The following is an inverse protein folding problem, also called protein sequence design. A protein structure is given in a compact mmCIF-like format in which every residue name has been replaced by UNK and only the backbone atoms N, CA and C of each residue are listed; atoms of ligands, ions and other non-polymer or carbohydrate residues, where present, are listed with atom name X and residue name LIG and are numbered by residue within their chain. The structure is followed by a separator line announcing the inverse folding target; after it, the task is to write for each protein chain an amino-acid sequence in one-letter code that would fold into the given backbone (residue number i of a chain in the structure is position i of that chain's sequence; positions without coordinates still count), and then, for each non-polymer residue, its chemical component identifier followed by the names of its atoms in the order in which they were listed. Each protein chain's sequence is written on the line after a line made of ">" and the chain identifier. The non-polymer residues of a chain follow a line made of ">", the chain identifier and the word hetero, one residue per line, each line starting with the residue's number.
data_IF_774619560721
#
_entry.id   IF_774619560721
#
_cell.length_a   1.000
_cell.length_b   1.000
_cell.length_c   1.000
_cell.angle_alpha   90.00
_cell.angle_beta   90.00
_cell.angle_gamma   90.00
#
_symmetry.space_group_name_H-M   'P 1'
#
loop_
_entity.id
_entity.type
_entity.pdbx_description
1 polymer ?
#
# COMPACT_ATOMS: atom_id res chain seq x y z
N UNK A 1 2.74 12.19 -39.30
CA UNK A 1 3.83 11.83 -38.52
C UNK A 1 3.49 12.33 -36.86
N UNK A 2 2.53 12.21 -36.18
CA UNK A 2 2.34 12.99 -34.73
C UNK A 2 2.66 12.07 -34.09
N UNK A 3 3.47 11.78 -33.52
CA UNK A 3 4.11 10.91 -32.08
C UNK A 3 3.60 11.14 -31.17
N UNK A 4 2.01 10.87 -30.51
CA UNK A 4 1.58 10.64 -29.43
C UNK A 4 2.60 9.59 -28.73
N UNK A 5 3.49 9.49 -28.02
CA UNK A 5 4.10 9.06 -27.31
C UNK A 5 3.54 9.43 -25.52
N UNK A 6 2.34 9.19 -25.24
CA UNK A 6 1.55 9.20 -24.12
C UNK A 6 2.34 8.54 -23.39
N UNK A 7 3.33 9.75 -22.65
CA UNK A 7 4.19 9.18 -21.30
C UNK A 7 3.46 8.78 -19.76
N UNK A 8 3.57 7.76 -19.34
CA UNK A 8 2.66 7.16 -18.08
C UNK A 8 3.63 8.16 -16.81
N UNK A 9 4.38 8.66 -17.02
CA UNK A 9 5.12 9.57 -15.69
C UNK A 9 4.42 10.69 -15.92
N UNK A 10 4.43 11.05 -17.27
CA UNK A 10 3.79 12.41 -17.29
C UNK A 10 2.41 12.55 -16.72
N UNK A 11 1.51 11.46 -16.94
CA UNK A 11 0.08 11.46 -16.26
C UNK A 11 0.13 11.00 -14.83
N UNK A 12 0.73 10.21 -14.44
CA UNK A 12 1.43 10.10 -13.31
C UNK A 12 1.80 11.15 -12.19
N UNK A 13 2.93 11.67 -12.76
CA UNK A 13 3.32 13.17 -12.56
C UNK A 13 2.39 14.05 -12.47
N UNK A 14 1.87 14.48 -13.14
CA UNK A 14 0.46 15.39 -13.65
C UNK A 14 -0.18 15.33 -12.16
N UNK A 15 -0.81 14.02 -11.83
CA UNK A 15 -2.12 13.60 -11.20
C UNK A 15 -1.14 14.38 -9.50
N UNK A 16 0.09 13.67 -9.40
CA UNK A 16 0.70 13.95 -8.40
C UNK A 16 1.30 15.36 -8.26
N UNK A 17 1.99 15.76 -9.39
CA UNK A 17 1.69 17.71 -9.52
C UNK A 17 0.98 18.29 -9.29
N UNK A 18 -0.51 18.27 -9.74
CA UNK A 18 -1.51 19.26 -9.66
C UNK A 18 -2.25 19.04 -7.71
N UNK A 19 -1.70 17.64 -7.40
CA UNK A 19 -1.95 17.51 -6.14
C UNK A 19 -1.10 18.45 -5.04
N UNK A 20 0.29 18.21 -5.63
CA UNK A 20 1.37 18.69 -5.15
C UNK A 20 1.02 20.26 -5.28
N UNK A 21 0.76 20.69 -5.88
CA UNK A 21 0.63 22.16 -6.61
C UNK A 21 -0.70 23.05 -5.07
N UNK A 22 -1.32 22.00 -5.09
CA UNK A 22 -2.79 22.70 -4.30
C UNK A 22 -2.30 22.24 -2.69
N UNK A 23 -1.06 21.74 -2.40
CA UNK A 23 -0.87 21.52 -1.01
C UNK A 23 0.72 21.55 -0.45
N UNK A 24 1.20 22.86 -0.96
CA UNK A 24 2.70 23.39 -0.75
C UNK A 24 2.69 23.35 0.99
N UNK A 25 3.03 22.32 0.75
CA UNK A 25 3.24 22.31 2.46
C UNK A 25 3.98 22.73 3.44
N UNK A 26 3.62 23.92 4.29
CA UNK A 26 4.13 24.73 5.62
C UNK A 26 4.22 23.83 6.02
N UNK A 27 4.24 22.03 6.61
CA UNK A 27 4.24 21.75 7.45
C UNK A 27 6.04 21.56 7.88
N UNK A 28 6.32 21.18 9.12
CA UNK A 28 8.01 21.01 9.55
C UNK A 28 8.32 19.84 9.19
N UNK A 29 9.08 19.22 8.50
CA UNK A 29 9.73 18.33 8.21
C UNK A 29 10.69 18.49 8.86
N UNK A 30 11.66 17.42 10.15
CA UNK A 30 12.54 17.10 10.48
C UNK A 30 13.41 16.03 8.95
N UNK A 31 15.09 16.24 8.45
CA UNK A 31 15.56 15.24 7.90
C UNK A 31 16.88 15.02 8.44
N UNK A 32 17.79 14.21 7.90
CA UNK A 32 19.16 14.13 8.33
C UNK A 32 19.40 13.44 7.14
N UNK A 33 20.80 13.51 6.39
CA UNK A 33 21.61 13.58 5.08
C UNK A 33 22.22 11.82 5.51
N UNK A 34 21.84 10.79 4.91
CA UNK A 34 22.57 9.55 4.82
C UNK A 34 23.06 9.53 3.90
N UNK A 35 23.82 8.16 3.88
CA UNK A 35 25.30 7.48 2.59
C UNK A 35 23.89 6.84 1.64
N UNK A 36 22.90 6.88 1.95
CA UNK A 36 21.68 6.34 1.00
C UNK A 36 20.75 7.43 0.45
N UNK A 37 21.05 8.60 0.63
CA UNK A 37 20.24 10.17 -0.01
C UNK A 37 19.51 10.46 1.61
N UNK A 38 18.64 11.14 1.05
CA UNK A 38 17.76 12.43 2.29
C UNK A 38 16.94 11.12 3.23
N UNK A 39 16.91 11.30 4.76
CA UNK A 39 16.02 10.68 5.33
C UNK A 39 15.03 11.30 6.30
N UNK A 40 13.46 11.21 5.67
CA UNK A 40 12.51 12.10 7.00
C UNK A 40 12.51 11.52 8.38
N UNK A 41 12.97 12.14 9.20
CA UNK A 41 12.91 11.69 10.75
C UNK A 41 11.77 11.98 11.82
N UNK A 42 11.19 13.41 11.16
CA UNK A 42 10.00 13.51 12.18
C UNK A 42 9.17 14.79 11.19
N UNK A 43 7.48 14.14 11.40
CA UNK A 43 6.65 15.26 10.79
C UNK A 43 5.77 15.87 11.56
N UNK A 44 5.42 16.87 11.69
CA UNK A 44 4.80 18.22 12.52
C UNK A 44 3.76 18.42 12.32
N UNK A 45 3.18 18.26 10.86
CA UNK A 45 1.99 18.95 10.36
C UNK A 45 0.83 18.55 10.94
N UNK A 46 0.05 19.46 10.42
CA UNK A 46 -1.53 19.07 11.08
C UNK A 46 -2.41 18.77 9.62
N UNK A 47 -1.89 18.58 8.46
CA UNK A 47 -2.47 19.14 7.75
C UNK A 47 -3.44 16.91 7.27
N UNK A 48 -4.39 16.96 6.94
CA UNK A 48 -5.49 15.83 6.58
C UNK A 48 -4.41 15.28 5.35
N UNK A 49 -3.63 15.28 4.12
CA UNK A 49 -3.58 15.08 3.48
C UNK A 49 -2.12 15.74 3.06
N UNK A 50 -1.15 14.46 3.58
CA UNK A 50 0.19 14.81 3.50
C UNK A 50 0.92 14.47 2.25
N UNK A 51 1.63 14.99 1.20
CA UNK A 51 2.50 14.76 0.26
C UNK A 51 4.11 14.88 0.48
N UNK A 52 4.83 13.91 0.64
CA UNK A 52 6.25 14.26 1.26
C UNK A 52 6.85 14.27 0.05
N UNK A 53 7.59 15.26 -0.04
CA UNK A 53 8.54 15.54 -1.48
C UNK A 53 9.86 14.71 -1.61
N UNK A 54 9.52 14.44 -3.07
CA UNK A 54 10.44 13.46 -3.52
C UNK A 54 12.24 13.79 -3.32
N UNK A 55 12.29 15.13 -3.05
CA UNK A 55 13.91 15.82 -2.52
C UNK A 55 13.93 16.88 -1.66
N UNK A 56 14.95 17.00 -0.88
CA UNK A 56 15.00 17.79 0.10
C UNK A 56 16.32 18.39 -0.08
N UNK A 57 16.66 19.72 -0.05
CA UNK A 57 18.05 20.43 -0.90
C UNK A 57 18.86 19.68 -1.56
N UNK A 58 17.83 19.43 -3.19
CA UNK A 58 18.60 18.60 -3.74
C UNK A 58 19.25 17.46 -3.69
N UNK A 59 18.67 16.87 -2.92
CA UNK A 59 18.91 15.46 -2.53
C UNK A 59 17.47 14.35 -2.72
N UNK A 60 17.79 13.17 -2.87
CA UNK A 60 16.54 12.41 -3.09
C UNK A 60 16.30 11.58 -1.88
N UNK A 61 14.58 11.86 -1.11
CA UNK A 61 14.33 11.36 -0.14
C UNK A 61 14.20 9.94 -0.14
N UNK A 62 15.04 8.89 0.39
CA UNK A 62 15.30 7.45 0.33
C UNK A 62 14.60 6.59 1.00
N UNK A 63 14.28 7.32 3.06
CA UNK A 63 14.18 6.76 3.80
C UNK A 63 12.81 7.76 4.95
N UNK A 64 11.97 6.94 5.53
CA UNK A 64 11.52 7.23 6.86
C UNK A 64 12.17 7.18 8.04
N UNK A 65 12.75 7.33 8.74
CA UNK A 65 12.94 7.35 10.19
C UNK A 65 11.58 6.38 10.72
N UNK A 66 12.66 5.98 12.04
CA UNK A 66 11.68 5.35 13.31
C UNK A 66 10.47 5.95 13.98
N UNK A 67 9.44 6.17 13.68
CA UNK A 67 8.12 6.56 14.49
C UNK A 67 7.94 8.26 13.45
N UNK A 68 8.34 8.38 12.40
CA UNK A 68 8.60 9.71 11.64
C UNK A 68 7.28 10.44 11.40
N UNK A 69 6.58 9.25 11.98
CA UNK A 69 4.65 9.78 12.00
C UNK A 69 3.81 9.73 12.87
N UNK A 70 4.74 8.69 14.08
CA UNK A 70 4.51 8.26 15.25
C UNK A 70 3.22 9.30 15.99
N UNK A 71 1.69 8.64 16.15
CA UNK A 71 0.51 9.75 16.80
C UNK A 71 0.57 10.57 16.50
N UNK A 72 0.12 10.81 15.07
CA UNK A 72 -0.37 11.91 13.86
C UNK A 72 -1.87 12.05 13.85
N UNK A 73 -3.03 12.12 14.60
CA UNK A 73 -4.23 12.06 14.75
C UNK A 73 -4.95 13.23 13.46
N UNK A 74 -4.17 14.01 12.80
CA UNK A 74 -4.87 14.69 11.51
C UNK A 74 -4.55 13.93 10.43
N UNK A 75 -3.32 13.35 10.46
CA UNK A 75 -3.48 13.35 8.53
C UNK A 75 -3.85 12.03 8.51
N UNK A 76 -5.09 11.94 7.31
CA UNK A 76 -5.81 10.90 6.82
C UNK A 76 -5.41 10.34 5.95
N UNK A 77 -4.26 11.09 5.04
CA UNK A 77 -4.08 10.55 3.50
C UNK A 77 -2.42 10.98 3.80
N UNK A 78 -1.13 9.72 2.78
CA UNK A 78 -0.17 10.25 2.69
C UNK A 78 0.03 9.98 1.47
N UNK A 79 0.88 10.39 0.98
CA UNK A 79 2.36 10.60 -0.43
C UNK A 79 3.44 10.29 -0.10
N UNK A 80 3.87 9.16 0.38
CA UNK A 80 5.39 8.91 -0.03
C UNK A 80 6.06 9.39 -0.99
N UNK A 81 7.35 9.57 -0.46
CA UNK A 81 8.57 9.59 -1.80
C UNK A 81 8.35 8.65 -3.07
N UNK A 82 8.63 8.41 -4.36
CA UNK A 82 8.75 8.33 -5.18
C UNK A 82 9.72 7.25 -4.98
N UNK A 83 11.10 7.42 -5.04
CA UNK A 83 12.11 6.76 -4.73
C UNK A 83 12.98 6.49 -3.37
N UNK A 84 11.36 6.35 -2.15
CA UNK A 84 11.56 5.85 -0.99
C UNK A 84 12.12 4.16 -1.05
N UNK A 85 12.40 3.84 -0.34
CA UNK A 85 13.20 2.27 -0.40
C UNK A 85 13.13 1.84 1.25
N UNK A 86 13.15 2.71 2.05
CA UNK A 86 13.22 2.02 3.44
C UNK A 86 11.76 3.25 4.63
N UNK A 87 11.27 2.26 5.03
CA UNK A 87 10.37 2.96 6.06
C UNK A 87 11.00 2.23 7.73
N UNK A 88 11.00 3.35 8.39
CA UNK A 88 11.51 2.71 9.71
C UNK A 88 10.85 2.33 10.58
N UNK A 89 10.59 1.58 12.17
CA UNK A 89 10.10 0.62 12.69
C UNK A 89 8.76 1.92 13.12
N UNK A 90 7.82 1.43 13.58
CA UNK A 90 6.43 2.03 14.09
C UNK A 90 6.54 3.40 13.38
N UNK A 91 7.05 3.82 12.00
CA UNK A 91 6.85 5.21 11.46
C UNK A 91 5.26 6.17 11.61
N UNK A 92 4.58 5.28 11.37
CA UNK A 92 2.98 5.35 11.44
C UNK A 92 2.01 5.50 12.88
N UNK A 93 3.46 4.94 13.97
CA UNK A 93 2.52 4.39 14.84
C UNK A 93 1.22 4.97 15.93
N UNK A 94 0.28 4.21 15.09
CA UNK A 94 -1.17 5.25 16.17
C UNK A 94 -1.71 6.30 15.48
N UNK A 95 -1.25 6.78 14.27
CA UNK A 95 -1.78 7.75 12.97
C UNK A 95 -3.04 6.97 12.41
N UNK A 96 -4.20 7.23 14.11
CA UNK A 96 -5.58 6.15 13.91
C UNK A 96 -6.49 7.16 12.82
N UNK A 97 -6.15 7.93 12.11
CA UNK A 97 -6.85 8.78 11.11
C UNK A 97 -6.83 8.10 9.79
N UNK A 98 -5.28 8.21 9.45
CA UNK A 98 -4.54 7.43 8.22
C UNK A 98 -5.42 6.56 7.50
N UNK A 99 -5.86 7.15 6.41
CA UNK A 99 -7.42 5.81 5.84
C UNK A 99 -6.24 5.63 4.28
N UNK A 100 -5.42 6.29 4.05
CA UNK A 100 -5.56 6.00 2.53
C UNK A 100 -3.56 6.31 2.55
N UNK A 101 -2.98 5.34 2.07
CA UNK A 101 -1.55 5.35 1.53
C UNK A 101 -0.95 5.34 0.33
N UNK A 102 -0.18 6.20 -0.56
CA UNK A 102 0.03 6.30 -1.80
C UNK A 102 1.71 6.14 -1.62
N UNK A 103 2.52 5.03 -3.06
CA UNK A 103 3.81 4.55 -3.01
C UNK A 103 4.04 4.18 -3.83
N UNK A 104 5.21 4.29 -4.28
CA UNK A 104 6.30 3.72 -5.23
C UNK A 104 6.29 1.74 -4.79
N UNK A 105 6.49 1.15 -5.95
CA UNK A 105 6.94 0.10 -5.72
C UNK A 105 8.68 0.11 -5.67
N UNK A 106 9.57 0.70 -5.39
CA UNK A 106 11.07 0.46 -4.34
C UNK A 106 10.50 0.10 -3.29
N UNK A 107 9.81 0.49 -2.57
CA UNK A 107 9.80 0.18 -1.16
C UNK A 107 9.31 -1.20 -1.06
N UNK A 108 10.33 -2.21 -0.70
CA UNK A 108 9.79 -3.39 -0.81
C UNK A 108 9.64 -4.32 0.30
N UNK A 109 9.75 -3.27 1.81
CA UNK A 109 9.74 -3.67 3.24
C UNK A 109 9.27 -2.55 4.15
N UNK A 110 8.99 -2.77 5.11
CA UNK A 110 8.20 -1.64 6.07
C UNK A 110 8.83 -2.17 7.17
N UNK A 111 9.32 -1.58 7.99
CA UNK A 111 9.72 -1.68 9.37
C UNK A 111 8.65 -2.19 10.37
N UNK A 112 9.08 -3.47 11.30
CA UNK A 112 8.09 -3.93 11.62
C UNK A 112 6.99 -2.86 12.44
N UNK A 113 5.92 -3.24 12.78
CA UNK A 113 4.82 -2.27 13.21
C UNK A 113 4.78 -1.09 12.98
N UNK A 114 5.50 -1.25 11.20
CA UNK A 114 5.28 0.49 10.98
C UNK A 114 3.55 1.43 10.97
N UNK A 115 2.51 -0.14 10.46
CA UNK A 115 1.32 0.58 10.76
C UNK A 115 0.43 0.20 11.99
N UNK A 116 0.81 0.05 13.22
CA UNK A 116 0.64 -0.71 14.20
C UNK A 116 -0.18 0.74 14.71
N UNK A 117 -1.94 0.51 14.78
CA UNK A 117 -2.35 0.99 15.63
C UNK A 117 -3.28 2.05 14.13
N UNK A 118 -3.25 2.09 12.98
CA UNK A 118 -3.52 2.54 11.98
C UNK A 118 -4.74 2.08 11.48
N UNK A 119 -5.65 2.82 10.65
CA UNK A 119 -6.90 2.26 10.13
C UNK A 119 -6.51 2.57 8.68
N UNK A 120 -6.16 1.72 8.14
CA UNK A 120 -5.89 1.49 6.63
C UNK A 120 -7.02 1.24 5.81
N UNK A 121 -8.00 1.93 4.68
CA UNK A 121 -8.84 1.23 4.20
C UNK A 121 -8.45 1.36 2.77
N UNK A 122 -7.21 2.03 2.05
CA UNK A 122 -7.06 2.15 0.84
C UNK A 122 -5.71 2.18 0.72
N UNK A 123 -4.90 1.51 -0.26
CA UNK A 123 -3.51 1.56 -0.77
C UNK A 123 -3.11 1.29 -2.25
N UNK A 124 -2.43 2.46 -2.82
CA UNK A 124 -2.39 2.70 -3.69
C UNK A 124 -0.99 2.37 -4.02
N UNK A 125 -0.70 1.62 -5.84
CA UNK A 125 1.02 1.13 -5.51
C UNK A 125 0.97 1.31 -6.63
N UNK A 126 1.95 2.14 -7.26
CA UNK A 126 2.82 2.67 -8.38
C UNK A 126 3.94 2.26 -8.84
N UNK A 127 3.86 0.92 -10.26
CA UNK A 127 5.05 0.27 -10.75
C UNK A 127 5.35 1.23 -11.09
N UNK A 128 6.83 0.85 -11.67
CA UNK A 128 7.95 0.97 -12.06
C UNK A 128 8.61 0.47 -12.88
N UNK A 129 9.06 -0.57 -12.49
CA UNK A 129 9.73 -1.69 -12.74
C UNK A 129 9.24 -3.24 -12.24
N UNK A 130 9.21 -3.81 -12.55
CA UNK A 130 8.93 -5.42 -11.93
C UNK A 130 7.42 -5.82 -11.14
N UNK A 131 7.19 -6.58 -10.33
CA UNK A 131 5.96 -6.97 -9.55
C UNK A 131 6.16 -7.26 -8.13
N UNK A 132 7.22 -6.63 -7.66
CA UNK A 132 7.96 -6.53 -6.21
C UNK A 132 7.24 -5.34 -5.56
N UNK A 133 6.56 -5.18 -4.42
CA UNK A 133 6.30 -4.42 -3.75
C UNK A 133 6.29 -4.42 -2.02
N UNK A 134 6.22 -3.58 -1.32
CA UNK A 134 5.65 -3.91 0.34
C UNK A 134 4.59 -4.15 0.29
N UNK A 135 3.42 -4.72 -0.63
CA UNK A 135 2.05 -4.96 -0.08
C UNK A 135 1.84 -5.67 0.88
N UNK A 136 2.79 -7.34 0.96
CA UNK A 136 2.91 -7.90 2.10
C UNK A 136 3.11 -7.43 3.20
N UNK A 137 3.77 -6.47 3.22
CA UNK A 137 4.28 -6.10 4.88
C UNK A 137 2.80 -5.23 5.41
N UNK A 138 2.09 -4.42 4.19
CA UNK A 138 1.54 -3.50 4.66
C UNK A 138 0.25 -4.21 4.92
N UNK A 139 -0.26 -5.19 4.33
CA UNK A 139 -1.69 -6.36 4.47
C UNK A 139 -1.48 -7.19 5.58
N UNK A 140 -0.38 -7.67 5.42
CA UNK A 140 -0.30 -8.59 6.81
C UNK A 140 -0.29 -7.62 8.49
N UNK A 141 0.21 -6.49 8.41
CA UNK A 141 -0.19 -5.53 9.69
C UNK A 141 -1.62 -5.23 10.14
N UNK A 142 -2.15 -5.39 8.51
CA UNK A 142 -3.68 -4.84 8.80
C UNK A 142 -4.21 -5.72 8.43
N UNK A 143 -5.69 -5.61 9.96
CA UNK A 143 -6.58 -6.82 9.86
C UNK A 143 -8.15 -6.65 9.36
N UNK A 144 -7.90 -5.15 9.36
CA UNK A 144 -9.35 -4.50 8.68
C UNK A 144 -9.48 -4.92 7.08
N UNK A 145 -10.50 -4.80 6.51
CA UNK A 145 -10.64 -4.92 5.23
C UNK A 145 -9.73 -3.60 4.25
N UNK A 146 -9.06 -4.36 3.23
CA UNK A 146 -7.92 -3.15 2.90
C UNK A 146 -8.65 -3.33 0.99
N UNK A 147 -8.73 -2.05 0.17
CA UNK A 147 -8.59 -2.18 -0.91
C UNK A 147 -7.45 -1.15 -1.50
N UNK A 148 -6.65 -2.15 -2.42
CA UNK A 148 -5.40 -2.19 -3.05
C UNK A 148 -5.61 -1.96 -4.44
N UNK A 149 -5.56 -0.52 -5.22
CA UNK A 149 -5.22 -0.03 -6.78
C UNK A 149 -3.49 -0.12 -6.93
N UNK A 150 -3.36 -1.16 -7.85
CA UNK A 150 -2.20 -1.43 -8.36
C UNK A 150 -2.20 -0.95 -9.79
N UNK A 151 -1.56 0.90 -10.19
CA UNK A 151 -0.72 0.81 -11.27
C UNK A 151 0.26 1.18 -12.25
N UNK A 152 0.50 0.75 -13.09
CA UNK A 152 1.33 0.24 -14.42
C UNK A 152 1.66 -1.24 -13.77
N UNK A 153 0.84 -2.32 -13.11
CA UNK A 153 1.13 -3.73 -12.90
C UNK A 153 0.56 -4.42 -13.76
N UNK A 154 1.55 -4.59 -14.62
CA UNK A 154 1.14 -5.99 -15.90
C UNK A 154 1.24 -7.10 -15.10
N UNK A 155 -0.09 -7.98 -15.34
CA UNK A 155 0.20 -9.53 -15.38
C UNK A 155 0.20 -10.39 -16.21
N UNK A 156 -0.15 -9.65 -17.18
CA UNK A 156 0.41 -10.46 -18.79
C UNK A 156 1.74 -10.14 -18.80
N UNK A 157 2.81 -10.76 -17.98
CA UNK A 157 3.97 -10.62 -18.70
C UNK A 157 4.06 -11.77 -18.89
N UNK A 158 5.44 -11.49 -20.05
CA UNK A 158 5.86 -12.17 -21.22
C UNK A 158 5.79 -12.40 -22.47
N UNK A 159 4.77 -12.73 -23.11
CA UNK A 159 4.64 -13.02 -23.91
C UNK A 159 4.41 -12.24 -25.00
N UNK A 160 4.01 -10.85 -24.86
CA UNK A 160 3.97 -9.95 -26.31
C UNK A 160 4.64 -8.54 -26.08
N UNK A 161 5.43 -7.94 -26.87
CA UNK A 161 5.91 -7.08 -26.57
C UNK A 161 5.08 -5.88 -27.11
N UNK A 162 3.88 -5.81 -27.82
CA UNK A 162 3.80 -5.20 -29.29
C UNK A 162 2.42 -4.62 -28.93
N UNK A 163 1.94 -3.86 -27.43
CA UNK A 163 0.80 -3.24 -27.57
C UNK A 163 0.92 -1.85 -26.72
N UNK A 164 0.98 -0.65 -27.11
CA UNK A 164 1.62 0.21 -26.48
C UNK A 164 0.58 1.13 -25.53
N UNK A 165 -0.87 0.48 -25.57
CA UNK A 165 -2.02 0.90 -24.46
C UNK A 165 -1.73 -0.31 -22.91
N UNK A 166 -0.89 -1.22 -23.13
CA UNK A 166 -0.68 -1.90 -21.86
C UNK A 166 -0.55 -1.07 -20.54
N UNK A 167 -0.12 0.16 -20.50
CA UNK A 167 0.70 0.76 -19.40
C UNK A 167 -0.54 1.39 -18.04
N UNK A 168 -1.53 1.35 -18.62
CA UNK A 168 -2.33 2.30 -17.73
C UNK A 168 -3.45 1.56 -17.21
N UNK A 169 -3.13 -0.12 -17.06
CA UNK A 169 -4.10 -0.12 -16.49
C UNK A 169 -3.99 -0.86 -14.70
N UNK A 170 -5.26 -0.59 -13.90
CA UNK A 170 -5.46 -0.50 -12.95
C UNK A 170 -6.28 -1.70 -12.73
N UNK A 171 -4.97 -1.94 -11.86
CA UNK A 171 -5.22 -3.71 -11.40
C UNK A 171 -6.08 -3.18 -9.44
N UNK A 172 -7.43 -3.52 -9.27
CA UNK A 172 -8.37 -3.47 -8.41
C UNK A 172 -8.11 -5.06 -7.37
N UNK A 173 -7.51 -4.63 -6.11
CA UNK A 173 -7.44 -6.22 -5.57
C UNK A 173 -8.09 -5.51 -3.95
N UNK A 174 -8.95 -6.46 -3.40
CA UNK A 174 -9.59 -6.68 -1.97
C UNK A 174 -8.78 -7.46 -1.04
N UNK A 175 -8.26 -6.76 -0.27
CA UNK A 175 -8.25 -7.84 0.86
C UNK A 175 -8.78 -7.87 1.93
N UNK A 176 -9.94 -9.32 2.79
CA UNK A 176 -10.94 -9.60 3.32
C UNK A 176 -10.64 -8.86 4.57
N UNK A 177 -10.96 -8.39 5.80
CA UNK A 177 -10.75 -8.64 7.07
C UNK A 177 -10.51 -9.83 7.85
N UNK A 178 -9.84 -10.01 8.90
CA UNK A 178 -9.93 -11.24 9.58
C UNK A 178 -9.05 -10.70 10.71
N UNK A 179 -9.98 -11.26 11.91
CA UNK A 179 -9.34 -11.15 13.14
C UNK A 179 -9.49 -12.82 13.81
N UNK A 180 -8.49 -12.64 15.16
CA UNK A 180 -8.77 -13.80 16.09
C UNK A 180 -9.09 -13.58 16.79
N UNK A 181 -10.26 -14.10 17.85
CA UNK A 181 -10.54 -14.15 19.16
C UNK A 181 -10.20 -15.39 19.99
N UNK A 182 -9.44 -14.76 20.63
CA UNK A 182 -9.05 -15.60 22.25
C UNK A 182 -10.29 -17.01 22.36
N UNK A 183 -10.45 -18.17 22.75
CA UNK A 183 -11.29 -19.13 22.90
C UNK A 183 -11.33 -18.54 24.36
N UNK A 184 -12.59 -18.24 25.22
CA UNK A 184 -12.48 -18.08 26.71
C UNK A 184 -12.71 -19.26 26.99
N UNK A 185 -11.87 -19.51 28.16
CA UNK A 185 -11.38 -20.46 29.31
C UNK A 185 -10.39 -21.61 28.97
N UNK A 186 -9.80 -21.23 27.80
CA UNK A 186 -8.70 -22.39 27.41
C UNK A 186 -7.11 -21.78 28.86
N UNK A 187 -6.97 -22.49 28.73
CA UNK A 187 -5.14 -23.13 29.87
C UNK A 187 -4.11 -22.10 28.88
N UNK A 188 -3.87 -20.97 29.44
CA UNK A 188 -2.73 -20.73 29.01
C UNK A 188 -1.37 -21.01 28.46
N UNK A 189 -1.38 -22.54 28.43
CA UNK A 189 -0.73 -23.02 27.63
C UNK A 189 -0.88 -23.60 26.30
N UNK A 190 -2.48 -23.62 26.50
CA UNK A 190 -3.00 -23.88 24.68
C UNK A 190 -3.84 -22.52 24.29
N UNK A 191 -3.71 -21.77 23.46
CA UNK A 191 -3.78 -20.91 22.54
C UNK A 191 -4.87 -21.41 21.79
N UNK A 192 -5.76 -21.52 21.82
CA UNK A 192 -7.20 -21.56 20.80
C UNK A 192 -7.80 -20.42 20.40
N UNK A 193 -7.67 -20.29 19.18
CA UNK A 193 -7.94 -19.05 18.80
C UNK A 193 -9.27 -19.04 17.72
N UNK A 194 -10.50 -18.28 17.73
CA UNK A 194 -11.15 -18.58 16.46
C UNK A 194 -10.76 -17.42 15.43
N UNK A 195 -10.62 -17.76 14.34
CA UNK A 195 -10.47 -17.20 13.04
C UNK A 195 -12.07 -17.37 12.44
N UNK A 196 -11.84 -15.45 12.55
CA UNK A 196 -12.95 -14.85 11.18
C UNK A 196 -12.83 -14.19 10.31
N UNK A 197 -13.62 -14.35 9.00
CA UNK A 197 -13.44 -13.98 8.00
C UNK A 197 -11.87 -14.14 6.74
N UNK A 198 -12.30 -14.59 5.72
CA UNK A 198 -11.38 -14.93 4.64
C UNK A 198 -9.75 -14.50 4.90
N UNK A 199 -9.77 -13.30 5.19
CA UNK A 199 -8.87 -12.21 4.92
C UNK A 199 -7.47 -13.05 5.15
N UNK A 200 -7.31 -14.00 6.06
CA UNK A 200 -5.86 -14.46 7.10
C UNK A 200 -5.67 -15.57 5.36
N UNK A 201 -6.44 -16.19 4.69
CA UNK A 201 -6.42 -16.94 3.64
C UNK A 201 -5.67 -15.97 2.54
N UNK A 202 -6.51 -14.79 2.32
CA UNK A 202 -5.56 -13.66 0.76
C UNK A 202 -4.36 -13.74 1.00
N UNK A 203 -3.82 -12.93 2.33
CA UNK A 203 -2.80 -12.42 3.13
C UNK A 203 -1.48 -13.83 2.95
N UNK A 204 -2.00 -14.22 2.59
CA UNK A 204 -0.73 -16.08 2.24
C UNK A 204 -0.50 -16.00 0.82
N UNK A 205 -1.35 -15.16 0.05
CA UNK A 205 -1.07 -15.71 -1.20
C UNK A 205 -0.13 -14.52 -2.09
N UNK A 206 0.95 -14.85 -1.26
CA UNK A 206 2.46 -13.58 -1.72
C UNK A 206 3.40 -15.13 -1.97
N UNK A 207 4.21 -14.74 -2.97
CA UNK A 207 5.41 -15.77 -3.32
C UNK A 207 6.60 -14.27 -3.24
N UNK A 208 8.56 -14.41 -2.81
CA UNK A 208 9.00 -13.61 -2.85
C UNK A 208 8.51 -12.33 -3.08
N UNK A 209 7.62 -11.50 -2.56
CA UNK A 209 6.95 -9.97 -2.59
C UNK A 209 6.21 -9.46 -3.93
N UNK A 210 5.65 -10.83 -4.49
CA UNK A 210 4.79 -11.05 -5.54
C UNK A 210 3.39 -11.28 -5.08
N UNK A 211 2.33 -10.85 -5.27
CA UNK A 211 0.78 -11.38 -5.22
C UNK A 211 0.48 -12.46 -6.26
N UNK A 212 0.49 -13.78 -5.84
CA UNK A 212 0.15 -15.39 -6.47
C UNK A 212 -1.37 -14.74 -6.88
N UNK A 213 -1.42 -14.13 -7.90
CA UNK A 213 -3.33 -13.82 -8.30
C UNK A 213 -3.92 -15.37 -8.81
N UNK A 214 -3.43 -16.44 -8.99
CA UNK A 214 -3.65 -17.85 -9.26
C UNK A 214 -4.11 -18.18 -7.82
N UNK A 215 -3.57 -18.34 -6.91
CA UNK A 215 -3.57 -18.60 -5.32
C UNK A 215 -4.72 -17.64 -4.62
N UNK A 216 -3.99 -16.17 -4.73
CA UNK A 216 -5.34 -15.49 -4.35
C UNK A 216 -6.82 -15.78 -5.47
N UNK A 217 -7.09 -15.97 -6.07
CA UNK A 217 -8.38 -16.53 -6.85
C UNK A 217 -8.72 -18.03 -6.01
N UNK A 218 -8.06 -18.42 -5.72
CA UNK A 218 -8.67 -20.03 -5.41
C UNK A 218 -9.03 -19.78 -3.75
N UNK A 219 -8.71 -18.34 -2.76
CA UNK A 219 -9.52 -18.48 -2.04
C UNK A 219 -10.92 -18.38 -1.80
N UNK A 220 -11.46 -17.35 -3.16
CA UNK A 220 -12.89 -17.00 -3.38
C UNK A 220 -13.52 -17.99 -2.49
N UNK A 221 -13.76 -18.91 -2.88
CA UNK A 221 -14.65 -19.62 -1.81
C UNK A 221 -14.47 -20.11 0.05
N UNK A 222 -13.45 -19.25 0.47
CA UNK A 222 -13.22 -19.19 1.87
C UNK A 222 -14.44 -17.63 1.90
N UNK A 223 -14.05 -16.68 0.67
CA UNK A 223 -14.84 -15.68 1.30
C UNK A 223 -16.64 -16.02 1.49
N UNK A 224 -16.90 -16.42 0.45
CA UNK A 224 -18.21 -17.40 0.45
C UNK A 224 -18.91 -18.12 1.68
N UNK A 225 -18.10 -18.44 2.12
CA UNK A 225 -18.52 -19.55 3.52
C UNK A 225 -17.97 -18.42 5.01
N UNK A 226 -17.44 -17.36 4.88
CA UNK A 226 -16.59 -16.65 6.30
C UNK A 226 -16.76 -15.37 5.84
N UNK A 227 -16.94 -14.92 4.94
CA UNK A 227 -17.55 -12.99 4.87
C UNK A 227 -18.84 -12.76 4.67
N UNK A 228 -19.09 -11.84 4.21
CA UNK A 228 -20.81 -11.36 4.50
C UNK A 228 -20.69 -11.06 2.48
N UNK A 229 -22.17 -11.21 1.99
CA UNK A 229 -22.48 -11.58 1.06
C UNK A 229 -22.11 -10.21 0.28
N UNK A 230 -21.81 -9.26 0.65
CA UNK A 230 -21.19 -7.77 0.19
C UNK A 230 -19.87 -8.13 -0.30
N UNK A 231 -18.94 -8.16 0.91
CA UNK A 231 -17.55 -8.36 0.52
C UNK A 231 -17.58 -9.83 -0.86
N UNK A 232 -17.97 -10.91 -0.97
CA UNK A 232 -17.76 -11.77 -1.81
C UNK A 232 -18.18 -11.28 -2.95
N UNK A 233 -19.24 -10.18 -3.22
CA UNK A 233 -19.79 -9.65 -4.39
C UNK A 233 -18.88 -8.32 -4.67
N UNK A 234 -18.10 -7.99 -4.15
CA UNK A 234 -17.11 -6.92 -3.81
C UNK A 234 -15.98 -7.50 -5.13
N UNK A 235 -15.39 -8.68 -4.33
CA UNK A 235 -14.56 -9.46 -4.79
C UNK A 235 -14.75 -10.23 -6.20
N UNK A 236 -16.13 -10.64 -6.88
CA UNK A 236 -16.55 -11.25 -7.50
C UNK A 236 -16.60 -10.31 -8.78
N UNK A 237 -16.80 -8.90 -8.25
CA UNK A 237 -16.87 -7.61 -9.57
C UNK A 237 -15.81 -6.96 -9.54
N UNK A 238 -14.54 -7.08 -8.66
CA UNK A 238 -13.31 -6.54 -9.19
C UNK A 238 -12.39 -7.68 -9.89
N UNK A 239 -13.29 -9.29 -9.95
CA UNK A 239 -12.26 -10.07 -10.94
C UNK A 239 -13.09 -10.15 -12.26
N UNK A 240 -14.41 -9.52 -12.92
CA UNK A 240 -14.95 -9.82 -13.63
C UNK A 240 -14.69 -8.17 -14.58
N UNK A 241 -14.08 -7.18 -13.71
CA UNK A 241 -13.43 -5.99 -14.09
C UNK A 241 -12.14 -6.44 -15.07
N UNK A 242 -11.10 -7.26 -14.34
CA UNK A 242 -9.78 -7.86 -15.19
C UNK A 242 -10.34 -8.74 -15.67
N UNK A 243 -10.70 -9.69 -16.48
CA UNK A 243 -10.70 -11.06 -16.86
C UNK A 243 -9.32 -10.96 -17.90
N UNK A 244 -8.81 -12.61 -17.60
CA UNK A 244 -7.34 -13.07 -17.66
C UNK A 244 -7.15 -12.87 -19.12
#
# INVERSE_FOLDING_TARGET
>A
MDGNEWNMDAKINEQVKNKKQDNMITAEIKYKMTAKGMMITEYYGADSCVVLPDEIEGETVTALDDYAFARNLEVEEIWLPEALKEVGRYAFYRCRNLKKLILGNQLLDMGGGALTGCRLEEVEIYFREGKKSCLKSIVEEMRYQIRVSLYGYSWRCCAEKNSTDEWLREVRILFPEHYEEAVENTPARILETHHHGAGGYYRQCFYNRELDYKKYDEMFYHTVAEDTEETAVELALDRLRFPE
#
